data_IF_609841567560
#
_entry.id   IF_609841567560
#
_cell.length_a   1.000
_cell.length_b   1.000
_cell.length_c   1.000
_cell.angle_alpha   90.00
_cell.angle_beta   90.00
_cell.angle_gamma   90.00
#
_symmetry.space_group_name_H-M   'P 1'
#
loop_
_entity.id
_entity.type
_entity.pdbx_description
1 polymer ?
#
# COMPACT_ATOMS: atom_id res chain seq x y z
N UNK A 1 -35.53 -3.41 19.59
CA UNK A 1 -35.19 -3.32 18.11
C UNK A 1 -33.32 -2.34 18.01
N UNK A 2 -32.44 -3.25 18.55
CA UNK A 2 -30.63 -2.46 18.69
C UNK A 2 -30.18 -2.73 17.10
N UNK A 3 -30.41 -1.92 16.01
CA UNK A 3 -29.83 -1.59 15.03
C UNK A 3 -28.57 -0.42 15.48
N UNK A 4 -28.02 -1.28 16.26
CA UNK A 4 -26.42 0.04 16.33
C UNK A 4 -25.62 -0.72 15.06
N UNK A 5 -25.79 -0.16 14.19
CA UNK A 5 -24.96 -0.11 12.75
C UNK A 5 -23.72 -0.81 13.33
N UNK A 6 -23.05 -1.69 12.89
CA UNK A 6 -21.88 -2.83 13.11
C UNK A 6 -20.69 -1.48 12.82
N UNK A 7 -20.35 -0.64 13.82
CA UNK A 7 -19.74 0.60 13.26
C UNK A 7 -18.58 0.50 14.76
N UNK A 8 -17.70 0.16 14.17
CA UNK A 8 -16.12 0.62 13.99
C UNK A 8 -15.78 -0.94 14.13
N UNK A 9 -14.94 -1.09 12.77
CA UNK A 9 -14.01 -1.79 12.63
C UNK A 9 -12.72 -1.22 13.53
N UNK A 10 -12.74 -1.24 14.49
CA UNK A 10 -11.47 -0.55 15.39
C UNK A 10 -10.23 -1.07 15.05
N UNK A 11 -9.25 -0.70 14.04
CA UNK A 11 -8.28 0.67 14.06
C UNK A 11 -6.80 0.23 14.97
N UNK A 12 -6.53 -1.14 14.17
CA UNK A 12 -4.61 -0.92 13.99
C UNK A 12 -4.44 -2.24 13.12
N UNK A 13 -5.26 -2.88 12.40
CA UNK A 13 -5.45 -3.55 10.77
C UNK A 13 -5.93 -3.09 10.50
N UNK A 14 -6.90 -1.77 10.40
CA UNK A 14 -7.48 -1.23 8.79
C UNK A 14 -6.36 -1.32 7.90
N UNK A 15 -6.75 -1.53 7.08
CA UNK A 15 -6.59 -2.11 5.63
C UNK A 15 -7.43 -0.96 4.47
N UNK A 16 -6.81 0.19 4.46
CA UNK A 16 -8.26 1.26 3.98
C UNK A 16 -8.04 0.68 2.19
N UNK A 17 -7.33 0.57 2.07
CA UNK A 17 -7.70 -0.09 0.39
C UNK A 17 -7.57 -1.25 -0.03
N UNK A 18 -7.88 -2.22 0.80
CA UNK A 18 -7.78 -3.79 1.25
C UNK A 18 -6.93 -4.23 -0.25
N UNK A 19 -5.48 -3.64 -0.16
CA UNK A 19 -4.88 -4.65 -0.64
C UNK A 19 -4.26 -5.76 0.15
N UNK A 20 -4.52 -6.28 1.20
CA UNK A 20 -3.63 -6.92 2.07
C UNK A 20 -2.27 -6.10 2.96
N UNK A 21 -2.22 -4.99 3.12
CA UNK A 21 -0.97 -4.46 4.05
C UNK A 21 -2.08 -3.77 5.02
N UNK A 22 -1.74 -3.16 6.07
CA UNK A 22 -2.08 -2.61 6.98
C UNK A 22 -1.90 -1.08 6.98
N UNK A 23 -2.57 -0.26 6.97
CA UNK A 23 -2.64 0.95 6.92
C UNK A 23 -0.85 1.56 7.92
N UNK A 24 -0.52 0.85 9.04
CA UNK A 24 0.84 1.00 9.63
C UNK A 24 1.84 0.52 9.28
N UNK A 25 1.86 -0.63 8.63
CA UNK A 25 2.82 -1.08 7.69
C UNK A 25 3.25 -0.42 6.81
N UNK A 26 2.19 0.12 5.63
CA UNK A 26 2.63 0.91 4.85
C UNK A 26 3.10 2.70 5.24
N UNK A 27 2.78 3.00 5.79
CA UNK A 27 3.57 4.09 6.69
C UNK A 27 4.84 3.73 7.02
N UNK A 28 5.10 2.77 7.63
CA UNK A 28 6.31 2.14 8.00
C UNK A 28 6.93 1.84 6.70
N UNK A 29 6.34 1.71 5.34
CA UNK A 29 6.81 1.38 3.95
C UNK A 29 7.36 2.28 3.10
N UNK A 30 6.80 3.88 3.63
CA UNK A 30 6.20 4.91 2.91
C UNK A 30 5.85 4.41 1.59
N UNK A 31 4.55 3.51 1.73
CA UNK A 31 3.29 3.51 0.99
C UNK A 31 2.14 4.61 1.21
N UNK A 32 1.06 4.59 0.19
CA UNK A 32 0.49 5.49 0.56
C UNK A 32 -0.98 4.35 0.45
N UNK A 33 -1.47 4.23 2.24
CA UNK A 33 -2.40 3.74 2.91
C UNK A 33 -4.16 4.50 2.75
N UNK A 34 -4.03 4.31 0.94
CA UNK A 34 -5.32 5.21 0.90
C UNK A 34 -5.52 4.59 -0.59
N UNK A 35 -4.07 3.93 -1.01
CA UNK A 35 -3.81 4.07 -2.25
C UNK A 35 -3.53 2.50 -2.67
N UNK A 36 -4.12 1.53 -3.20
CA UNK A 36 -3.91 0.06 -3.28
C UNK A 36 -2.69 -0.06 -4.07
N UNK A 37 -1.98 0.80 -4.94
CA UNK A 37 -1.18 0.52 -6.32
C UNK A 37 -0.23 1.71 -5.96
N UNK A 38 1.01 1.84 -4.95
CA UNK A 38 1.22 3.54 -4.65
C UNK A 38 1.61 4.08 -5.77
N UNK A 39 3.23 3.06 -6.93
CA UNK A 39 3.46 3.86 -7.61
C UNK A 39 2.58 3.40 -9.03
N UNK A 40 1.37 2.88 -9.28
CA UNK A 40 0.80 2.46 -10.13
C UNK A 40 1.11 1.84 -11.26
N UNK A 41 1.75 0.85 -10.83
CA UNK A 41 2.16 -0.25 -12.16
C UNK A 41 1.28 -1.29 -12.48
N UNK A 42 0.18 -1.35 -11.68
CA UNK A 42 -1.05 -2.20 -11.61
C UNK A 42 -0.90 -3.48 -10.85
N UNK A 43 0.36 -3.39 -10.01
CA UNK A 43 0.24 -4.14 -8.94
C UNK A 43 0.07 -3.73 -7.58
N UNK A 44 -0.36 -4.57 -6.66
CA UNK A 44 -0.94 -4.12 -5.39
C UNK A 44 0.86 -3.87 -4.19
N UNK A 45 0.33 -2.96 -3.94
CA UNK A 45 1.54 -3.09 -2.77
C UNK A 45 2.00 -4.04 -1.69
N UNK A 46 0.67 -4.49 -1.03
CA UNK A 46 0.73 -5.60 -0.24
C UNK A 46 0.93 -6.70 -1.29
N UNK A 47 0.72 -7.04 -2.31
CA UNK A 47 1.46 -7.77 -3.18
C UNK A 47 2.87 -7.83 -3.81
N UNK A 48 3.33 -6.68 -4.10
CA UNK A 48 4.90 -6.76 -3.90
C UNK A 48 5.81 -6.88 -3.10
N UNK A 49 5.35 -6.09 -1.31
CA UNK A 49 6.29 -7.02 -0.15
C UNK A 49 6.20 -7.93 -0.10
N UNK A 50 5.07 -9.18 -0.18
CA UNK A 50 5.06 -10.26 -0.10
C UNK A 50 6.30 -10.83 -1.52
N UNK A 51 5.96 -10.39 -2.83
CA UNK A 51 7.04 -10.92 -3.16
C UNK A 51 8.47 -10.43 -3.06
N UNK A 52 8.79 -9.61 -2.45
CA UNK A 52 10.07 -8.32 -1.84
C UNK A 52 10.24 -7.79 -3.13
N UNK A 53 9.41 -7.23 -3.88
CA UNK A 53 9.53 -5.94 -4.91
C UNK A 53 9.22 -4.80 -3.75
N UNK A 54 9.25 -3.42 -4.75
CA UNK A 54 9.61 -2.36 -4.08
C UNK A 54 8.25 -1.66 -4.02
N UNK A 55 7.58 -1.66 -3.47
CA UNK A 55 6.12 -0.95 -3.34
C UNK A 55 5.94 0.21 -3.47
N UNK A 56 7.15 1.52 -4.00
CA UNK A 56 6.93 2.84 -3.56
C UNK A 56 7.31 3.16 -4.82
N UNK A 57 7.85 1.96 -5.43
CA UNK A 57 8.70 2.64 -7.29
C UNK A 57 9.00 1.66 -7.82
N UNK A 58 7.81 1.51 -8.98
CA UNK A 58 7.83 1.06 -10.27
C UNK A 58 9.79 1.52 -10.78
N UNK A 59 9.29 0.28 -11.18
CA UNK A 59 11.35 0.32 -11.77
C UNK A 59 11.74 1.59 -12.60
N UNK A 60 12.54 2.06 -12.18
CA UNK A 60 13.39 2.67 -12.95
C UNK A 60 13.32 4.33 -13.07
N UNK A 61 13.87 5.30 -12.12
CA UNK A 61 14.53 6.28 -13.00
C UNK A 61 15.62 5.64 -13.21
N UNK A 62 16.03 5.00 -14.29
CA UNK A 62 16.94 4.48 -15.21
C UNK A 62 17.07 6.31 -16.19
N UNK A 63 17.18 7.85 -16.10
CA UNK A 63 17.10 8.66 -16.73
C UNK A 63 18.75 9.36 -15.95
N UNK A 64 18.82 8.74 -15.36
CA UNK A 64 19.84 9.66 -14.25
C UNK A 64 21.73 9.06 -13.81
N UNK A 65 21.82 7.96 -14.54
CA UNK A 65 23.33 7.26 -14.22
C UNK A 65 23.92 6.96 -15.47
N UNK A 66 23.24 6.46 -16.75
CA UNK A 66 24.18 6.12 -18.23
C UNK A 66 23.82 7.20 -19.49
N UNK A 67 23.85 8.80 -19.13
CA UNK A 67 23.85 9.64 -19.96
C UNK A 67 25.42 10.90 -19.83
N UNK A 68 26.24 10.43 -19.48
CA UNK A 68 27.44 11.56 -19.49
C UNK A 68 28.54 10.69 -19.78
#
# INVERSE_FOLDING_TARGET
MTRTWKTRCLNETIDSDNDGLSDKEEIELNTNPNNPDTDGDGFLDGEEVKNGHNPVIDFETEELLIQK
#
